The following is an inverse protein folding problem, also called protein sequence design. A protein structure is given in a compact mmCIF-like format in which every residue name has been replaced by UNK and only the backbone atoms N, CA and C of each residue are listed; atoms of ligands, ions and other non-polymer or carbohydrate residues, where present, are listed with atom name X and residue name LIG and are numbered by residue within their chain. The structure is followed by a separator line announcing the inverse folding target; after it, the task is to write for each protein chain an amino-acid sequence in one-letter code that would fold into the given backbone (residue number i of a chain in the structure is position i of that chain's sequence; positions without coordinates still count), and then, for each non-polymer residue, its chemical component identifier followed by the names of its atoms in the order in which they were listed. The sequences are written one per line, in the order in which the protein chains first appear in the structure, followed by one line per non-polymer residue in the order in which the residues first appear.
data_IF_650464323590
#
_entry.id   IF_650464323590
#
_cell.length_a   1.000
_cell.length_b   1.000
_cell.length_c   1.000
_cell.angle_alpha   90.00
_cell.angle_beta   90.00
_cell.angle_gamma   90.00
#
_symmetry.space_group_name_H-M   'P 1'
#
loop_
_entity.id
_entity.type
_entity.pdbx_description
1 polymer ?
#
# COMPACT_ATOMS: atom_id res chain seq x y z
N UNK A 1 -29.26 -50.56 22.78
CA UNK A 1 -29.56 -50.21 24.71
C UNK A 1 -29.45 -48.74 24.32
N UNK A 2 -30.31 -48.12 24.91
CA UNK A 2 -31.72 -47.99 25.31
C UNK A 2 -32.64 -47.08 24.86
N UNK A 3 -33.75 -46.98 24.62
CA UNK A 3 -34.85 -45.69 24.85
C UNK A 3 -35.18 -45.12 25.98
N UNK A 4 -35.16 -43.80 25.96
CA UNK A 4 -36.60 -43.33 27.23
C UNK A 4 -36.69 -41.85 26.00
N UNK A 5 -38.33 -41.78 26.23
CA UNK A 5 -39.25 -41.35 25.24
C UNK A 5 -39.73 -40.60 26.04
N UNK A 6 -40.64 -39.24 25.32
CA UNK A 6 -41.85 -38.25 25.62
C UNK A 6 -42.13 -38.01 27.37
N UNK A 7 -43.17 -36.29 27.43
CA UNK A 7 -44.24 -36.11 27.49
C UNK A 7 -43.77 -34.56 27.32
N UNK A 8 -44.30 -33.72 26.88
CA UNK A 8 -45.54 -33.18 25.67
C UNK A 8 -46.59 -32.66 25.87
N UNK A 9 -47.18 -31.60 25.33
CA UNK A 9 -48.48 -31.34 25.37
C UNK A 9 -48.90 -29.60 25.24
N UNK A 10 -49.13 -28.83 24.70
CA UNK A 10 -50.80 -29.09 23.82
C UNK A 10 -50.98 -27.89 22.80
N UNK A 11 -51.85 -28.24 21.95
CA UNK A 11 -52.94 -28.02 21.03
C UNK A 11 -53.03 -26.53 20.51
N UNK A 12 -53.36 -26.11 19.19
CA UNK A 12 -55.30 -26.55 19.38
C UNK A 12 -55.04 -26.38 16.93
N UNK A 13 -55.20 -26.93 16.66
CA UNK A 13 -56.48 -27.99 16.33
C UNK A 13 -57.60 -26.77 15.44
N UNK A 14 -58.31 -26.85 14.28
CA UNK A 14 -58.39 -28.04 13.21
C UNK A 14 -58.32 -27.61 11.62
N UNK A 15 -58.56 -27.69 10.75
CA UNK A 15 -59.30 -29.05 10.40
C UNK A 15 -59.27 -29.33 9.10
N UNK A 16 -60.08 -30.25 8.38
CA UNK A 16 -60.23 -30.77 6.73
C UNK A 16 -59.99 -29.87 5.86
N UNK A 17 -60.64 -30.48 4.28
CA UNK A 17 -60.06 -31.58 3.64
C UNK A 17 -59.76 -30.86 2.33
N UNK A 18 -59.96 -32.19 1.35
CA UNK A 18 -59.71 -33.34 0.94
C UNK A 18 -60.46 -33.66 -0.25
N UNK A 19 -59.04 -34.74 -0.69
CA UNK A 19 -59.26 -35.64 -1.97
C UNK A 19 -59.48 -34.45 -4.16
N UNK A 20 -59.11 -34.82 -4.77
CA UNK A 20 -58.60 -34.55 -6.16
C UNK A 20 -59.58 -35.10 -7.30
N UNK A 21 -60.42 -34.40 -7.97
CA UNK A 21 -61.01 -35.05 -9.24
C UNK A 21 -60.36 -34.66 -10.74
N UNK A 22 -59.89 -35.26 -11.38
CA UNK A 22 -59.10 -35.29 -12.77
C UNK A 22 -60.18 -35.33 -13.83
N UNK A 23 -60.91 -33.96 -14.34
CA UNK A 23 -61.48 -33.78 -15.42
C UNK A 23 -60.71 -33.33 -16.31
N UNK A 24 -60.68 -33.90 -17.69
CA UNK A 24 -60.33 -33.18 -18.91
C UNK A 24 -61.30 -32.61 -19.06
N UNK A 25 -61.15 -31.08 -19.67
CA UNK A 25 -62.43 -30.22 -20.57
C UNK A 25 -61.34 -29.61 -22.00
N UNK A 26 -62.12 -29.15 -22.76
CA UNK A 26 -61.52 -29.08 -23.88
C UNK A 26 -62.18 -27.85 -23.88
N UNK A 27 -61.59 -26.74 -23.51
CA UNK A 27 -61.68 -25.27 -24.23
C UNK A 27 -61.11 -24.87 -25.12
N UNK A 28 -62.18 -23.87 -25.83
CA UNK A 28 -61.95 -23.19 -27.35
C UNK A 28 -61.22 -22.40 -27.39
N UNK A 29 -60.39 -21.78 -27.75
CA UNK A 29 -59.35 -20.52 -27.57
C UNK A 29 -60.12 -19.30 -28.51
N UNK A 30 -61.09 -18.79 -27.74
CA UNK A 30 -60.92 -17.28 -28.90
C UNK A 30 -60.13 -16.62 -28.51
N UNK A 31 -59.48 -16.16 -29.66
CA UNK A 31 -58.80 -15.34 -29.73
C UNK A 31 -58.70 -13.73 -30.14
N UNK A 32 -58.65 -12.97 -28.61
CA UNK A 32 -58.51 -11.45 -28.64
C UNK A 32 -57.28 -10.73 -28.98
N UNK A 33 -56.80 -10.54 -30.08
CA UNK A 33 -56.36 -9.86 -31.10
C UNK A 33 -55.29 -8.79 -29.89
N UNK A 34 -54.41 -9.04 -29.46
CA UNK A 34 -53.66 -7.53 -28.73
C UNK A 34 -52.81 -7.48 -29.35
N UNK A 35 -52.82 -5.98 -30.38
CA UNK A 35 -51.93 -5.70 -31.26
C UNK A 35 -50.70 -5.78 -30.60
N UNK A 36 -49.66 -5.78 -30.79
CA UNK A 36 -48.15 -5.52 -30.12
C UNK A 36 -47.71 -4.58 -30.83
N UNK A 37 -47.76 -3.37 -30.14
CA UNK A 37 -46.91 -2.52 -30.26
C UNK A 37 -45.87 -2.51 -31.13
N UNK A 38 -45.43 -1.97 -31.83
CA UNK A 38 -43.91 -2.31 -32.28
C UNK A 38 -42.64 -1.35 -31.54
N UNK A 39 -41.84 -1.75 -31.00
CA UNK A 39 -40.91 -0.54 -30.32
C UNK A 39 -39.98 -0.89 -31.50
N UNK A 40 -39.70 0.89 -31.88
CA UNK A 40 -38.90 1.17 -33.07
C UNK A 40 -37.34 0.64 -32.19
N UNK A 41 -36.61 -0.04 -32.74
CA UNK A 41 -35.50 -0.18 -32.46
C UNK A 41 -34.53 1.46 -32.51
N UNK A 42 -33.78 1.38 -31.61
CA UNK A 42 -32.68 2.29 -31.12
C UNK A 42 -31.96 2.57 -32.59
N UNK A 43 -31.66 3.41 -33.38
CA UNK A 43 -31.35 3.02 -34.05
C UNK A 43 -29.51 3.29 -34.20
N UNK A 44 -28.52 2.05 -34.39
CA UNK A 44 -27.60 1.81 -33.59
C UNK A 44 -26.70 3.08 -34.02
N UNK A 45 -26.12 4.14 -33.41
CA UNK A 45 -25.55 4.98 -33.52
C UNK A 45 -24.10 4.53 -34.21
N UNK A 46 -23.95 5.32 -35.58
CA UNK A 46 -22.89 4.78 -36.29
C UNK A 46 -21.16 4.61 -35.96
N UNK A 47 -20.44 3.49 -35.88
CA UNK A 47 -19.24 3.47 -35.37
C UNK A 47 -18.33 4.89 -35.38
N UNK A 48 -17.74 5.36 -34.46
CA UNK A 48 -16.28 6.03 -35.12
C UNK A 48 -15.66 6.31 -35.40
N UNK A 49 -15.43 7.05 -36.81
CA UNK A 49 -13.75 7.03 -37.19
C UNK A 49 -12.63 7.91 -36.84
N UNK A 50 -12.71 7.92 -35.09
CA UNK A 50 -11.48 8.16 -34.36
C UNK A 50 -11.55 6.49 -33.55
N UNK A 51 -10.13 5.77 -33.54
CA UNK A 51 -9.89 4.80 -33.45
C UNK A 51 -9.85 4.59 -31.73
N UNK A 52 -10.15 3.17 -31.43
CA UNK A 52 -9.78 3.41 -29.66
C UNK A 52 -8.01 3.13 -29.84
N UNK A 53 -7.60 3.11 -29.15
CA UNK A 53 -6.06 2.88 -28.61
C UNK A 53 -5.90 1.47 -27.70
N UNK A 54 -5.05 0.67 -27.90
CA UNK A 54 -5.30 -0.34 -27.17
C UNK A 54 -3.47 0.59 -25.71
N UNK A 55 -3.50 -0.52 -24.81
CA UNK A 55 -2.61 0.26 -23.77
C UNK A 55 -0.98 0.15 -24.52
N UNK A 56 -0.63 -0.94 -25.53
CA UNK A 56 0.64 -0.68 -25.96
C UNK A 56 0.91 0.40 -27.07
N UNK A 57 0.07 1.09 -27.90
CA UNK A 57 -0.07 2.16 -28.12
C UNK A 57 -0.27 3.34 -27.49
N UNK A 58 -0.45 3.33 -26.40
CA UNK A 58 -0.65 4.76 -25.10
C UNK A 58 0.81 4.36 -24.91
N UNK A 59 1.39 3.71 -24.57
CA UNK A 59 2.54 3.67 -23.83
C UNK A 59 3.66 3.39 -24.82
N UNK A 60 3.76 3.22 -26.04
CA UNK A 60 4.46 3.97 -27.26
C UNK A 60 4.45 5.37 -27.27
N UNK A 61 3.42 5.85 -27.22
CA UNK A 61 2.73 7.33 -27.69
C UNK A 61 3.27 8.50 -26.17
N UNK A 62 3.45 7.95 -25.18
CA UNK A 62 3.92 8.41 -24.19
C UNK A 62 5.32 8.48 -24.30
N UNK A 63 5.90 7.43 -24.61
CA UNK A 63 7.56 7.71 -24.95
C UNK A 63 7.82 8.53 -26.03
N UNK A 64 7.25 9.21 -26.68
CA UNK A 64 7.32 10.26 -27.90
C UNK A 64 6.43 11.50 -27.90
N UNK A 65 6.30 12.11 -26.39
CA UNK A 65 5.68 13.50 -26.02
C UNK A 65 6.09 14.52 -27.04
N UNK A 66 6.93 14.88 -27.56
CA UNK A 66 7.08 16.00 -28.83
C UNK A 66 6.12 15.81 -30.04
N UNK A 67 5.70 14.61 -30.30
CA UNK A 67 5.32 14.34 -31.59
C UNK A 67 3.46 14.50 -31.23
N UNK A 68 3.11 13.72 -29.98
CA UNK A 68 1.44 13.77 -29.43
C UNK A 68 1.09 14.52 -28.32
N UNK A 69 0.02 15.29 -28.58
CA UNK A 69 -0.60 15.63 -27.54
C UNK A 69 -1.90 14.73 -26.84
N UNK A 70 -1.54 14.53 -25.69
CA UNK A 70 -2.87 14.38 -24.85
C UNK A 70 -3.39 14.72 -24.48
N UNK A 71 -5.20 15.05 -24.56
CA UNK A 71 -5.94 16.00 -24.06
C UNK A 71 -6.97 15.03 -23.14
N UNK A 72 -7.42 15.81 -21.84
CA UNK A 72 -8.51 15.02 -21.19
C UNK A 72 -9.60 16.05 -21.00
N UNK A 73 -9.97 15.21 -21.40
CA UNK A 73 -11.82 16.18 -21.98
C UNK A 73 -13.12 15.56 -20.52
N UNK A 74 -12.55 15.25 -20.01
CA UNK A 74 -12.77 14.98 -18.32
C UNK A 74 -13.32 16.12 -17.37
N UNK A 75 -14.01 16.05 -16.36
CA UNK A 75 -14.37 16.74 -15.77
C UNK A 75 -13.18 16.71 -14.53
N UNK A 76 -12.91 18.01 -13.80
CA UNK A 76 -11.63 17.59 -12.70
C UNK A 76 -12.13 16.50 -11.53
N UNK A 77 -13.25 16.47 -11.16
CA UNK A 77 -13.66 15.48 -9.94
C UNK A 77 -12.70 13.77 -10.39
N UNK A 78 -13.29 14.13 -11.76
CA UNK A 78 -13.04 12.72 -12.44
C UNK A 78 -11.60 12.31 -12.87
N UNK A 79 -10.86 13.29 -13.24
CA UNK A 79 -9.42 13.40 -13.30
C UNK A 79 -8.58 13.35 -11.79
N UNK A 80 -9.25 13.66 -10.91
CA UNK A 80 -8.84 13.66 -9.37
C UNK A 80 -9.15 12.43 -8.98
N UNK A 81 -10.70 11.58 -9.45
CA UNK A 81 -10.70 10.27 -8.21
C UNK A 81 -10.05 9.12 -8.98
N UNK A 82 -9.97 9.48 -10.18
CA UNK A 82 -9.58 8.12 -11.26
C UNK A 82 -7.99 8.66 -11.42
N UNK A 83 -7.61 9.47 -11.81
CA UNK A 83 -6.61 9.62 -12.23
C UNK A 83 -6.54 9.28 -14.16
N UNK A 84 -5.34 9.89 -14.29
CA UNK A 84 -5.11 10.08 -15.73
C UNK A 84 -3.45 9.35 -16.65
N UNK A 85 -3.02 10.52 -17.46
CA UNK A 85 -2.08 10.33 -17.71
C UNK A 85 -1.28 11.79 -17.63
N UNK A 86 -0.19 11.56 -18.15
CA UNK A 86 0.48 12.93 -18.88
C UNK A 86 0.01 13.61 -19.53
N UNK A 87 -0.68 14.77 -19.54
CA UNK A 87 -1.52 15.37 -20.13
C UNK A 87 -1.04 16.90 -20.74
N UNK A 88 -1.47 17.11 -22.08
CA UNK A 88 -1.01 19.01 -22.67
C UNK A 88 -1.82 19.82 -21.93
N UNK A 89 -3.55 19.47 -21.84
CA UNK A 89 -4.36 20.09 -21.32
C UNK A 89 -5.62 19.41 -20.66
N UNK A 90 -6.14 20.17 -19.83
CA UNK A 90 -7.28 19.28 -19.08
C UNK A 90 -8.67 20.12 -19.26
N UNK A 91 -9.65 20.34 -20.26
CA UNK A 91 -10.62 20.77 -20.76
C UNK A 91 -12.05 20.07 -20.91
N UNK A 92 -12.75 20.39 -20.39
CA UNK A 92 -14.35 19.35 -20.34
C UNK A 92 -14.70 19.54 -21.51
N UNK A 93 -15.27 18.65 -22.36
CA UNK A 93 -15.99 18.30 -23.27
C UNK A 93 -17.11 19.50 -23.97
N UNK A 94 -17.71 19.87 -23.15
CA UNK A 94 -18.55 20.71 -23.04
C UNK A 94 -17.59 22.05 -23.59
N UNK A 95 -16.84 22.46 -23.23
CA UNK A 95 -15.87 23.36 -23.18
C UNK A 95 -15.32 23.16 -24.57
N UNK A 96 -14.31 22.43 -25.30
CA UNK A 96 -13.93 21.87 -26.19
C UNK A 96 -13.63 23.06 -27.26
N UNK A 97 -14.70 23.44 -27.62
CA UNK A 97 -14.91 24.41 -29.23
C UNK A 97 -14.12 25.99 -28.28
N UNK A 98 -14.18 26.40 -27.11
CA UNK A 98 -13.74 27.59 -26.58
C UNK A 98 -12.33 27.56 -26.46
N UNK A 99 -11.38 26.16 -26.44
CA UNK A 99 -10.32 26.28 -26.37
C UNK A 99 -9.35 25.54 -27.90
N UNK A 100 -9.89 25.59 -28.61
CA UNK A 100 -9.31 25.25 -29.91
C UNK A 100 -7.79 25.64 -30.18
N UNK A 101 -8.18 27.25 -30.01
CA UNK A 101 -6.97 28.16 -30.29
C UNK A 101 -5.48 27.91 -29.43
N UNK A 102 -5.69 26.97 -28.20
CA UNK A 102 -4.55 26.82 -27.44
C UNK A 102 -4.01 25.25 -28.39
N UNK A 103 -4.82 24.49 -28.58
CA UNK A 103 -4.73 23.36 -28.99
C UNK A 103 -3.39 23.41 -30.62
N UNK A 104 -2.13 22.86 -30.37
CA UNK A 104 -1.50 22.55 -31.36
C UNK A 104 -2.02 21.71 -32.64
N UNK A 105 -1.48 22.32 -33.83
CA UNK A 105 -1.91 21.87 -35.24
C UNK A 105 -0.85 20.86 -35.48
N UNK A 106 0.34 20.94 -35.27
CA UNK A 106 1.40 20.22 -36.14
C UNK A 106 1.55 18.77 -35.44
N UNK A 107 0.65 18.80 -34.52
CA UNK A 107 1.07 17.30 -33.61
C UNK A 107 -0.56 16.63 -33.59
N UNK A 108 0.09 15.27 -33.55
CA UNK A 108 -1.45 14.45 -33.56
C UNK A 108 -2.32 14.45 -32.05
N UNK A 109 -3.13 14.39 -31.96
CA UNK A 109 -4.35 14.48 -30.70
C UNK A 109 -4.40 12.74 -30.65
N UNK A 110 -4.23 13.12 -29.29
CA UNK A 110 -4.98 11.91 -28.01
C UNK A 110 -6.28 12.04 -27.23
N UNK A 111 -7.48 11.76 -27.36
CA UNK A 111 -8.73 12.22 -26.75
C UNK A 111 -8.50 11.08 -25.08
N UNK A 112 -8.44 11.74 -24.01
CA UNK A 112 -8.95 10.53 -23.31
C UNK A 112 -9.99 11.03 -22.39
N UNK A 113 -10.88 9.79 -21.57
CA UNK A 113 -12.31 10.11 -21.33
C UNK A 113 -11.65 8.89 -20.22
N UNK A 114 -12.95 8.67 -19.34
CA UNK A 114 -13.06 7.57 -18.38
C UNK A 114 -13.16 5.84 -19.29
N UNK A 115 -13.84 5.71 -20.10
CA UNK A 115 -14.12 5.33 -21.43
C UNK A 115 -13.68 5.46 -22.74
N UNK A 116 -13.62 5.04 -23.78
CA UNK A 116 -12.68 5.45 -24.61
C UNK A 116 -14.00 6.32 -25.46
N UNK A 117 -15.15 5.89 -25.84
CA UNK A 117 -16.47 6.12 -26.07
C UNK A 117 -16.58 8.06 -25.96
N UNK A 118 -16.32 8.22 -24.84
CA UNK A 118 -16.49 9.81 -24.58
C UNK A 118 -15.45 10.40 -25.22
N UNK A 119 -14.26 9.72 -25.46
CA UNK A 119 -12.89 10.12 -25.87
C UNK A 119 -12.71 10.36 -27.71
N UNK A 120 -13.66 9.17 -28.22
CA UNK A 120 -14.17 9.45 -29.59
C UNK A 120 -14.78 10.83 -29.89
N UNK A 121 -15.81 10.71 -29.05
CA UNK A 121 -16.71 11.80 -29.90
C UNK A 121 -16.21 13.48 -29.41
N UNK A 122 -15.46 13.85 -28.44
CA UNK A 122 -14.32 14.96 -28.62
C UNK A 122 -13.01 14.79 -30.21
N UNK A 123 -12.31 13.47 -30.00
CA UNK A 123 -11.82 13.36 -31.14
C UNK A 123 -12.79 13.84 -32.75
N UNK A 124 -13.88 13.20 -32.66
CA UNK A 124 -14.69 13.59 -34.17
C UNK A 124 -14.72 14.92 -34.28
N UNK A 125 -15.16 15.91 -33.27
CA UNK A 125 -15.34 17.36 -33.08
C UNK A 125 -13.79 17.90 -33.63
N UNK A 126 -13.00 17.59 -32.91
CA UNK A 126 -11.52 18.20 -33.51
C UNK A 126 -10.66 17.70 -34.72
N UNK A 127 -11.44 16.13 -35.28
CA UNK A 127 -10.95 15.93 -36.63
C UNK A 127 -11.84 16.55 -37.65
N UNK A 128 -13.19 16.78 -37.03
CA UNK A 128 -14.08 18.11 -37.86
C UNK A 128 -13.80 19.89 -37.91
N UNK A 129 -12.78 19.82 -37.02
CA UNK A 129 -11.83 21.35 -37.11
C UNK A 129 -10.22 21.42 -37.31
N UNK A 130 -9.95 20.47 -37.97
CA UNK A 130 -8.82 20.40 -38.81
C UNK A 130 -7.84 20.05 -37.91
N UNK A 131 -7.72 18.82 -37.46
CA UNK A 131 -7.30 18.60 -36.26
C UNK A 131 -6.51 17.12 -36.74
N UNK A 132 -5.08 16.62 -36.68
CA UNK A 132 -4.87 15.37 -37.03
C UNK A 132 -5.07 14.45 -35.60
N UNK A 133 -6.01 13.94 -35.25
CA UNK A 133 -6.10 12.75 -34.06
C UNK A 133 -6.28 11.19 -34.38
N UNK A 134 -5.38 11.12 -33.54
CA UNK A 134 -4.48 9.63 -33.81
C UNK A 134 -5.60 8.88 -33.28
N UNK A 135 -5.99 9.23 -32.11
CA UNK A 135 -7.26 8.23 -31.43
C UNK A 135 -7.90 8.72 -30.29
N UNK A 136 -8.29 7.75 -29.44
CA UNK A 136 -9.27 7.90 -28.05
C UNK A 136 -8.83 6.97 -27.04
N UNK A 137 -8.65 6.80 -25.69
CA UNK A 137 -8.20 5.89 -24.99
C UNK A 137 -9.34 6.36 -23.89
N UNK A 138 -9.80 5.11 -22.77
CA UNK A 138 -10.77 5.21 -21.59
C UNK A 138 -9.17 5.02 -20.73
N UNK A 139 -9.29 6.05 -19.62
CA UNK A 139 -7.79 5.55 -18.27
C UNK A 139 -8.97 4.32 -17.87
N UNK A 140 -10.28 3.54 -17.19
CA UNK A 140 -10.57 2.73 -16.98
C UNK A 140 -9.90 1.73 -17.66
N UNK A 141 -10.41 1.74 -19.39
CA UNK A 141 -9.96 0.61 -20.12
C UNK A 141 -8.66 0.56 -20.51
N UNK A 142 -7.72 1.25 -19.45
CA UNK A 142 -6.08 1.57 -20.16
C UNK A 142 -5.83 1.01 -18.58
N UNK A 143 -6.50 0.92 -17.34
CA UNK A 143 -6.15 0.48 -15.81
C UNK A 143 -6.28 -1.09 -16.13
N UNK A 144 -7.63 -1.71 -16.90
CA UNK A 144 -7.99 -2.85 -17.15
C UNK A 144 -7.14 -3.69 -17.80
N UNK A 145 -5.95 -3.18 -18.75
CA UNK A 145 -5.29 -3.58 -19.62
C UNK A 145 -3.33 -3.72 -19.27
N UNK A 146 -3.98 -3.50 -17.78
CA UNK A 146 -3.02 -3.50 -17.03
C UNK A 146 -1.83 -2.03 -17.41
N UNK A 147 -2.40 -1.36 -17.04
CA UNK A 147 -1.38 0.26 -17.49
C UNK A 147 -1.47 1.03 -15.58
N UNK A 148 -0.81 1.96 -15.91
CA UNK A 148 -1.00 2.65 -14.86
C UNK A 148 -1.29 4.14 -14.84
N UNK A 149 -2.20 4.59 -14.22
CA UNK A 149 -2.39 5.75 -14.10
C UNK A 149 -1.94 6.76 -12.90
N UNK A 150 -1.58 8.24 -13.34
CA UNK A 150 -1.29 9.17 -12.21
C UNK A 150 -2.20 10.11 -11.84
N UNK A 151 -1.62 10.79 -10.73
CA UNK A 151 -2.65 11.60 -10.58
C UNK A 151 -3.62 11.40 -9.68
N UNK A 152 -4.27 10.11 -9.36
CA UNK A 152 -5.55 9.42 -8.35
C UNK A 152 -5.82 9.96 -7.09
N UNK A 153 -6.28 10.54 -6.51
CA UNK A 153 -6.73 11.01 -5.03
C UNK A 153 -7.26 9.36 -4.08
N UNK A 154 -5.85 9.05 -4.01
CA UNK A 154 -6.49 7.73 -2.88
C UNK A 154 -6.81 8.50 -1.73
N UNK A 155 -7.60 7.96 -0.84
CA UNK A 155 -8.08 8.47 0.52
C UNK A 155 -8.78 7.77 1.23
N UNK A 156 -8.19 8.05 2.84
CA UNK A 156 -8.60 6.14 3.38
C UNK A 156 -9.94 6.21 4.07
N UNK A 157 -10.31 5.41 4.13
CA UNK A 157 -11.80 4.72 4.41
C UNK A 157 -11.42 5.96 6.02
N UNK A 158 -12.47 5.06 6.68
CA UNK A 158 -13.00 5.42 8.18
C UNK A 158 -11.87 4.51 8.91
N UNK A 159 -11.63 4.46 9.86
CA UNK A 159 -10.88 3.82 11.14
C UNK A 159 -10.52 3.97 12.54
N UNK A 160 -11.12 3.78 13.27
CA UNK A 160 -12.22 5.07 14.40
C UNK A 160 -10.94 5.54 15.13
N UNK A 161 -10.35 6.59 15.05
CA UNK A 161 -9.17 7.16 16.09
C UNK A 161 -7.84 7.00 15.24
N UNK A 162 -8.22 6.52 14.31
CA UNK A 162 -6.80 6.24 13.33
C UNK A 162 -6.71 7.56 12.19
N UNK A 163 -7.98 7.45 11.46
CA UNK A 163 -8.19 8.25 10.14
C UNK A 163 -9.69 8.29 9.94
N UNK A 164 -9.98 9.45 9.26
CA UNK A 164 -11.39 10.36 9.16
C UNK A 164 -11.58 9.21 7.60
N UNK A 165 -12.36 8.89 7.32
CA UNK A 165 -13.01 8.89 5.87
C UNK A 165 -12.85 9.98 4.80
N UNK A 166 -12.64 9.82 4.11
CA UNK A 166 -12.08 11.02 3.00
C UNK A 166 -10.53 11.86 3.43
N UNK A 167 -9.84 11.01 4.04
CA UNK A 167 -8.25 11.86 4.18
C UNK A 167 -7.81 11.58 3.57
N UNK A 168 -7.01 12.64 2.72
CA UNK A 168 -6.33 12.49 1.83
C UNK A 168 -4.93 11.51 2.10
N UNK A 169 -4.45 10.69 0.90
CA UNK A 169 -3.05 10.39 1.14
C UNK A 169 -2.02 10.99 0.05
N UNK A 170 -1.56 11.95 0.95
CA UNK A 170 -0.28 12.89 0.22
C UNK A 170 0.61 12.49 -0.55
N UNK A 171 0.46 12.48 -1.30
CA UNK A 171 1.77 12.02 -2.52
C UNK A 171 3.31 12.96 -2.02
N UNK A 172 4.21 13.03 -1.33
CA UNK A 172 5.27 14.04 -0.55
C UNK A 172 6.32 14.27 -2.04
N UNK A 173 6.70 12.80 -2.57
CA UNK A 173 7.75 12.53 -3.85
C UNK A 173 7.52 11.29 -4.34
N UNK A 174 7.74 11.29 -5.41
CA UNK A 174 8.35 9.42 -5.95
C UNK A 174 9.35 10.13 -6.80
N UNK A 175 10.08 8.85 -7.68
CA UNK A 175 11.56 8.74 -8.33
C UNK A 175 12.47 8.47 -7.79
N UNK A 176 12.18 8.29 -6.11
CA UNK A 176 13.62 7.89 -5.41
C UNK A 176 14.00 6.27 -5.45
N UNK A 177 15.35 6.30 -5.39
CA UNK A 177 15.93 4.75 -5.46
C UNK A 177 16.08 4.14 -4.38
N UNK A 178 15.17 2.85 -4.16
CA UNK A 178 15.42 1.88 -2.85
C UNK A 178 15.10 2.66 -1.59
N UNK A 179 13.64 3.11 -1.87
CA UNK A 179 12.96 3.56 -0.60
C UNK A 179 12.62 2.79 0.36
N UNK A 180 13.35 2.94 1.89
CA UNK A 180 13.28 1.94 3.15
C UNK A 180 13.48 2.95 4.19
N UNK A 181 12.73 2.46 5.60
CA UNK A 181 13.41 2.72 7.08
C UNK A 181 13.24 4.32 7.44
N UNK A 182 12.00 4.87 7.24
CA UNK A 182 11.71 6.26 7.51
C UNK A 182 11.70 5.97 8.87
N UNK A 183 12.12 7.35 9.74
CA UNK A 183 11.57 8.14 11.38
C UNK A 183 11.81 9.33 11.41
N UNK A 184 10.58 9.49 12.22
CA UNK A 184 10.70 10.90 12.28
C UNK A 184 11.37 11.59 13.51
N UNK A 185 11.54 13.30 13.31
CA UNK A 185 12.59 13.63 14.03
C UNK A 185 11.86 14.49 15.00
N UNK A 186 12.17 14.83 16.40
CA UNK A 186 11.13 15.81 16.96
C UNK A 186 11.11 16.98 16.77
N UNK A 187 11.42 17.51 15.47
CA UNK A 187 11.06 19.10 14.56
C UNK A 187 9.85 18.69 13.77
N UNK A 188 9.66 17.43 13.71
CA UNK A 188 8.38 17.12 12.69
C UNK A 188 8.99 16.84 11.75
N UNK A 189 10.08 17.11 11.13
CA UNK A 189 10.39 16.28 9.95
C UNK A 189 10.86 14.57 10.19
N UNK A 190 10.72 13.78 8.77
CA UNK A 190 11.19 12.58 8.73
C UNK A 190 12.34 12.79 7.76
N UNK A 191 13.17 11.10 8.40
CA UNK A 191 14.44 10.76 7.62
C UNK A 191 13.73 9.61 6.96
N UNK A 192 14.11 8.99 6.14
CA UNK A 192 14.53 7.76 5.29
C UNK A 192 15.19 7.38 4.50
N UNK A 193 15.83 6.11 4.20
CA UNK A 193 16.55 5.50 3.60
C UNK A 193 16.60 5.33 1.90
N UNK A 194 17.15 5.73 0.73
CA UNK A 194 17.79 5.10 -0.16
C UNK A 194 18.46 4.31 -0.39
N UNK A 195 18.28 3.18 0.05
CA UNK A 195 19.42 2.13 0.02
C UNK A 195 20.17 1.65 -1.40
N UNK A 196 19.36 2.20 -2.50
CA UNK A 196 19.95 1.67 -3.75
C UNK A 196 21.10 3.02 -4.31
N UNK A 197 20.82 4.21 -3.49
CA UNK A 197 21.49 5.52 -3.67
C UNK A 197 22.92 5.71 -2.55
N UNK A 198 22.77 4.61 -2.01
CA UNK A 198 23.90 5.11 -0.65
C UNK A 198 23.55 6.18 0.19
N UNK A 199 22.33 6.66 0.37
CA UNK A 199 22.14 8.03 1.33
C UNK A 199 20.98 7.77 1.93
N UNK A 200 20.88 8.71 3.23
CA UNK A 200 19.66 9.30 3.92
C UNK A 200 18.93 10.29 3.27
N UNK A 201 17.77 10.77 3.01
CA UNK A 201 17.02 11.90 2.73
C UNK A 201 15.83 12.28 4.01
N UNK A 202 16.09 13.44 4.11
CA UNK A 202 15.41 14.33 4.73
C UNK A 202 14.42 14.84 4.18
N UNK A 203 12.89 14.80 4.92
CA UNK A 203 11.99 15.69 4.29
C UNK A 203 11.38 16.57 5.67
N UNK A 204 12.01 18.20 5.23
CA UNK A 204 11.58 19.09 6.34
C UNK A 204 10.19 19.58 6.53
N UNK A 205 10.36 19.55 8.27
CA UNK A 205 8.69 20.38 8.27
C UNK A 205 8.30 21.31 7.68
N UNK A 206 8.97 21.82 6.16
CA UNK A 206 8.52 23.08 5.55
C UNK A 206 8.17 21.80 4.69
N UNK A 207 8.54 21.07 4.31
CA UNK A 207 7.89 20.06 3.10
C UNK A 207 9.02 19.83 2.31
N UNK A 208 10.74 20.74 2.42
CA UNK A 208 11.90 20.59 1.58
C UNK A 208 12.20 18.99 1.59
N UNK A 209 13.10 18.78 0.34
CA UNK A 209 13.81 17.40 0.34
C UNK A 209 15.05 17.42 0.06
N UNK A 210 15.80 17.12 0.71
CA UNK A 210 17.05 17.09 0.64
C UNK A 210 18.05 15.92 0.68
N UNK A 211 19.38 15.74 1.04
CA UNK A 211 20.27 14.58 1.31
C UNK A 211 20.80 14.92 2.49
N UNK A 212 20.36 13.97 3.61
CA UNK A 212 20.80 14.03 5.14
C UNK A 212 22.49 14.01 5.54
N UNK A 213 22.41 12.19 4.72
CA UNK A 213 24.22 12.14 4.65
C UNK A 213 24.04 10.97 3.25
N UNK A 214 25.07 11.10 3.20
CA UNK A 214 25.28 9.80 1.96
C UNK A 214 26.71 9.07 2.64
N UNK A 215 26.82 7.70 1.28
CA UNK A 215 28.04 6.65 1.98
C UNK A 215 27.58 5.98 3.68
N UNK A 216 26.70 5.67 3.55
CA UNK A 216 25.86 5.35 4.36
C UNK A 216 25.78 3.51 5.00
N UNK A 217 26.70 2.87 3.85
CA UNK A 217 27.18 1.75 3.57
C UNK A 217 25.48 1.02 3.44
N UNK A 218 25.18 1.39 2.30
CA UNK A 218 23.62 1.12 1.67
C UNK A 218 22.61 0.81 3.21
N UNK A 219 22.18 1.65 3.85
CA UNK A 219 21.17 2.20 5.45
C UNK A 219 20.09 1.76 4.55
N UNK A 220 19.50 0.48 5.38
CA UNK A 220 18.04 0.14 5.03
C UNK A 220 17.16 0.89 5.78
N UNK A 221 17.31 0.08 7.38
CA UNK A 221 16.49 0.48 8.15
C UNK A 221 16.93 2.16 9.40
N UNK A 222 16.23 2.87 9.95
CA UNK A 222 17.01 3.99 10.63
C UNK A 222 16.22 4.18 12.19
N UNK A 223 16.74 4.49 13.31
CA UNK A 223 16.39 4.47 14.44
C UNK A 223 16.96 5.81 15.06
N UNK A 224 16.39 6.40 16.04
CA UNK A 224 16.95 7.65 16.66
C UNK A 224 17.09 7.17 18.29
N UNK A 225 18.60 7.02 18.79
CA UNK A 225 19.09 6.85 20.14
C UNK A 225 18.72 7.95 21.11
N UNK A 226 18.64 7.53 22.24
CA UNK A 226 18.51 7.85 23.38
C UNK A 226 19.04 9.72 23.20
N UNK A 227 20.23 9.43 22.37
CA UNK A 227 21.07 10.57 22.70
C UNK A 227 20.94 11.64 21.49
N UNK A 228 19.93 11.55 20.51
CA UNK A 228 19.65 11.98 19.45
C UNK A 228 20.58 11.14 18.12
N UNK A 229 21.92 9.75 18.02
CA UNK A 229 22.32 9.43 17.18
C UNK A 229 21.54 9.00 16.27
N UNK A 230 21.89 8.66 14.89
CA UNK A 230 21.14 8.30 13.71
C UNK A 230 21.82 7.45 13.79
N UNK A 231 21.24 5.82 14.36
CA UNK A 231 21.35 4.48 14.42
C UNK A 231 20.96 3.86 12.98
N UNK A 232 21.92 3.22 12.24
CA UNK A 232 21.01 2.21 10.79
C UNK A 232 21.56 0.80 10.89
N UNK A 233 20.30 -0.05 10.34
CA UNK A 233 21.06 -0.90 9.31
C UNK A 233 21.71 -0.82 8.49
N UNK A 234 22.88 -1.36 8.26
CA UNK A 234 23.58 -1.37 7.41
C UNK A 234 23.64 -2.61 5.98
N UNK A 235 23.67 -2.26 4.99
CA UNK A 235 23.33 -3.58 4.09
C UNK A 235 24.87 -4.19 3.20
N UNK A 236 25.79 -3.35 3.52
CA UNK A 236 26.63 -3.39 2.61
C UNK A 236 28.10 -2.14 3.26
N UNK A 237 28.99 -3.26 4.25
CA UNK A 237 28.69 -4.48 4.51
C UNK A 237 27.31 -4.43 5.42
N UNK A 238 26.35 -5.75 6.35
CA UNK A 238 25.55 -5.86 7.36
C UNK A 238 26.46 -5.39 8.29
N UNK A 239 25.28 -4.49 8.89
CA UNK A 239 25.94 -3.76 10.22
C UNK A 239 24.84 -3.41 11.40
N UNK A 240 25.05 -2.85 12.63
CA UNK A 240 23.70 -2.29 13.11
C UNK A 240 25.43 -0.98 12.93
N UNK A 241 25.25 0.27 12.86
CA UNK A 241 25.44 1.41 12.95
C UNK A 241 25.36 2.89 13.55
N UNK A 242 25.78 3.25 14.06
CA UNK A 242 25.66 4.92 13.97
C UNK A 242 26.23 5.74 12.97
N UNK A 243 25.49 6.50 12.15
CA UNK A 243 25.64 7.23 10.95
C UNK A 243 26.20 8.55 11.27
N UNK A 244 24.98 9.21 12.00
CA UNK A 244 25.09 10.34 12.70
C UNK A 244 25.03 10.92 14.05
N UNK A 245 26.01 11.50 14.60
CA UNK A 245 26.73 12.77 14.27
C UNK A 245 28.26 12.13 14.04
N UNK A 246 28.53 10.97 14.69
CA UNK A 246 30.11 10.47 14.45
C UNK A 246 30.06 8.70 13.86
N UNK A 247 29.80 8.51 13.05
CA UNK A 247 30.01 6.97 12.56
C UNK A 247 30.63 6.14 13.84
N UNK A 248 30.19 5.16 13.68
CA UNK A 248 30.41 3.62 14.31
C UNK A 248 29.46 2.43 14.64
N UNK A 249 30.65 2.06 13.92
CA UNK A 249 29.92 -0.08 14.10
C UNK A 249 29.18 -0.10 15.72
N UNK A 250 28.53 -1.09 15.76
CA UNK A 250 27.46 -1.54 17.45
C UNK A 250 28.03 -2.65 16.97
N UNK A 251 27.48 -3.38 15.90
CA UNK A 251 27.73 -4.97 15.69
C UNK A 251 27.57 -5.28 14.52
N UNK A 252 28.17 -5.91 13.57
CA UNK A 252 28.99 -6.85 12.24
C UNK A 252 28.97 -8.11 11.80
N UNK A 253 29.00 -8.88 13.21
CA UNK A 253 28.96 -10.59 13.03
C UNK A 253 28.10 -10.70 14.18
N UNK A 254 27.80 -12.22 14.54
CA UNK A 254 27.52 -13.31 15.29
C UNK A 254 28.06 -14.30 15.15
N UNK A 255 29.21 -14.97 16.47
CA UNK A 255 29.78 -15.81 16.49
C UNK A 255 30.70 -16.08 15.82
N UNK A 256 31.42 -14.50 15.48
CA UNK A 256 32.57 -14.46 14.15
C UNK A 256 31.84 -14.44 12.76
N UNK A 257 30.88 -14.96 12.65
CA UNK A 257 30.20 -15.03 11.23
C UNK A 257 29.31 -13.83 10.37
N UNK A 258 30.07 -13.15 9.93
CA UNK A 258 29.17 -11.79 9.24
C UNK A 258 27.90 -12.13 9.23
N UNK A 259 26.66 -10.76 9.51
CA UNK A 259 25.31 -11.23 9.18
C UNK A 259 24.83 -11.40 7.78
N UNK A 260 23.87 -12.03 7.32
CA UNK A 260 23.53 -12.27 5.80
C UNK A 260 22.95 -10.46 5.08
N UNK A 261 22.14 -10.10 5.78
CA UNK A 261 21.42 -9.11 5.08
C UNK A 261 20.71 -8.49 6.10
N UNK A 262 20.97 -7.71 6.80
CA UNK A 262 19.81 -7.16 8.56
C UNK A 262 19.00 -6.29 7.66
N UNK A 263 17.86 -6.39 8.49
CA UNK A 263 16.69 -5.96 7.23
C UNK A 263 16.07 -4.47 8.32
N UNK A 264 15.52 -5.08 9.41
CA UNK A 264 14.92 -3.64 10.27
C UNK A 264 15.19 -3.69 11.74
N UNK A 265 15.06 -2.54 12.25
CA UNK A 265 15.90 -2.50 13.69
C UNK A 265 14.74 -1.44 14.57
N UNK A 266 14.71 -2.29 16.22
CA UNK A 266 13.71 -1.12 16.81
C UNK A 266 15.00 -0.97 18.29
N UNK A 267 15.03 0.02 18.76
CA UNK A 267 15.25 0.37 19.45
C UNK A 267 14.87 0.87 20.92
N UNK A 268 15.22 0.11 21.87
CA UNK A 268 14.64 0.33 23.11
C UNK A 268 14.97 2.02 23.91
N UNK A 269 14.43 2.39 24.97
CA UNK A 269 14.28 3.16 25.74
C UNK A 269 15.39 3.26 26.76
N UNK A 270 15.76 1.31 26.92
CA UNK A 270 17.08 1.41 27.32
C UNK A 270 18.58 1.46 26.87
N UNK A 271 18.67 1.32 25.56
CA UNK A 271 19.37 1.47 24.94
C UNK A 271 19.93 0.13 24.19
N UNK A 272 19.04 -0.93 24.55
CA UNK A 272 18.99 -2.16 23.66
C UNK A 272 18.59 -2.11 22.05
N UNK A 273 19.10 -3.12 21.64
CA UNK A 273 18.65 -3.20 20.25
C UNK A 273 18.04 -4.23 19.80
N UNK A 274 16.81 -4.35 19.27
CA UNK A 274 16.58 -5.74 18.79
C UNK A 274 16.43 -5.48 17.21
N UNK A 275 16.91 -6.79 16.13
CA UNK A 275 17.21 -6.56 14.74
C UNK A 275 17.32 -7.35 13.99
N UNK A 276 16.36 -7.74 12.90
CA UNK A 276 16.19 -8.86 12.39
C UNK A 276 17.31 -9.69 11.17
N UNK A 277 17.53 -10.20 10.74
CA UNK A 277 17.93 -11.36 10.14
C UNK A 277 16.89 -12.03 9.10
N UNK A 278 17.03 -11.43 8.22
CA UNK A 278 16.09 -12.17 7.24
C UNK A 278 16.90 -13.62 6.21
N UNK A 279 18.26 -13.90 6.65
CA UNK A 279 18.66 -15.12 6.40
C UNK A 279 19.56 -14.54 4.68
N UNK A 280 20.07 -15.93 4.24
CA UNK A 280 21.16 -15.45 3.14
C UNK A 280 20.29 -15.38 1.79
N UNK A 281 20.43 -14.78 0.79
CA UNK A 281 20.21 -15.63 -0.73
C UNK A 281 20.22 -16.63 -0.69
N UNK A 282 19.31 -17.43 -0.95
CA UNK A 282 19.87 -19.08 -1.78
C UNK A 282 20.47 -19.43 -2.00
N UNK A 283 21.24 -18.69 -2.89
CA UNK A 283 22.28 -18.86 -4.22
C UNK A 283 23.98 -18.96 -2.83
N UNK A 284 23.74 -18.26 -1.37
CA UNK A 284 24.90 -17.97 -1.12
C UNK A 284 25.46 -19.52 -0.13
N UNK A 285 27.21 -19.72 -0.81
CA UNK A 285 27.83 -20.64 -0.51
C UNK A 285 28.44 -20.52 0.85
N UNK A 286 28.65 -18.93 1.72
CA UNK A 286 29.19 -19.00 2.92
C UNK A 286 28.30 -19.33 3.60
N UNK A 287 29.37 -19.97 5.17
CA UNK A 287 28.47 -20.29 6.11
C UNK A 287 27.84 -18.90 6.91
N UNK A 288 26.92 -18.31 6.81
CA UNK A 288 26.08 -17.75 7.77
C UNK A 288 25.57 -18.15 8.94
N UNK A 289 25.13 -16.88 9.96
CA UNK A 289 24.07 -16.78 10.94
C UNK A 289 23.01 -17.15 10.44
N UNK A 290 22.17 -17.80 11.80
CA UNK A 290 20.37 -18.56 11.21
C UNK A 290 20.07 -17.12 10.35
N UNK A 291 18.65 -17.18 10.25
CA UNK A 291 17.47 -16.41 9.47
C UNK A 291 16.86 -16.08 11.11
N UNK A 292 16.78 -15.20 11.74
CA UNK A 292 15.76 -14.59 13.27
C UNK A 292 16.07 -13.45 13.61
N UNK A 293 15.47 -13.30 14.73
CA UNK A 293 15.68 -11.69 15.01
C UNK A 293 16.59 -11.90 16.73
N UNK A 294 17.50 -11.27 16.25
CA UNK A 294 18.73 -10.69 17.52
C UNK A 294 18.90 -9.75 18.59
N UNK A 295 19.44 -9.21 19.46
CA UNK A 295 19.84 -8.49 20.20
C UNK A 295 20.84 -7.99 20.79
N UNK A 296 21.16 -6.86 20.51
CA UNK A 296 22.23 -6.53 20.85
C UNK A 296 22.34 -5.73 22.53
N UNK A 297 22.82 -6.12 23.30
CA UNK A 297 22.72 -5.45 24.79
C UNK A 297 23.57 -4.27 24.84
N UNK A 298 23.03 -3.77 26.07
CA UNK A 298 23.25 -2.10 26.57
C UNK A 298 25.39 -2.60 26.69
N UNK A 299 25.52 -3.44 26.89
CA UNK A 299 27.19 -4.01 26.74
C UNK A 299 27.97 -4.23 25.39
N UNK A 300 26.89 -4.26 24.59
CA UNK A 300 27.67 -4.32 23.75
C UNK A 300 27.57 -5.71 22.73
N UNK A 301 27.03 -7.67 24.00
CA UNK A 301 26.67 -8.23 23.18
C UNK A 301 25.45 -8.70 22.93
N UNK A 302 25.91 -9.35 20.96
CA UNK A 302 24.64 -9.64 20.04
C UNK A 302 24.36 -11.32 20.80
N UNK A 303 23.21 -11.62 20.85
CA UNK A 303 22.31 -12.67 21.01
C UNK A 303 21.07 -12.95 20.30
N UNK A 304 21.23 -14.14 19.33
CA UNK A 304 20.19 -14.89 18.41
C UNK A 304 18.84 -15.37 20.00
N UNK A 305 18.02 -14.35 19.86
CA UNK A 305 16.46 -14.61 20.61
C UNK A 305 15.26 -14.89 19.86
N UNK A 306 15.13 -15.38 18.49
CA UNK A 306 14.26 -16.03 17.75
C UNK A 306 14.65 -17.10 16.67
N UNK A 307 14.10 -17.82 16.36
CA UNK A 307 14.93 -18.62 14.89
C UNK A 307 13.68 -18.86 14.14
N UNK A 308 12.66 -18.76 14.47
CA UNK A 308 11.27 -19.71 14.21
C UNK A 308 10.55 -18.51 13.23
N UNK A 309 10.74 -17.28 12.78
CA UNK A 309 9.81 -16.83 12.29
C UNK A 309 10.77 -16.86 10.68
N UNK A 310 9.20 -17.68 10.00
CA UNK A 310 10.46 -17.54 8.29
C UNK A 310 10.91 -17.07 7.23
N UNK A 311 10.26 -15.71 7.74
CA UNK A 311 10.91 -14.85 7.42
C UNK A 311 10.93 -13.41 8.20
N UNK A 312 11.87 -12.85 8.76
CA UNK A 312 11.54 -11.81 9.69
C UNK A 312 11.83 -10.78 9.25
N UNK A 313 11.40 -9.40 9.45
CA UNK A 313 11.52 -8.23 8.74
C UNK A 313 11.33 -7.02 9.55
N UNK A 314 9.73 -5.92 9.35
CA UNK A 314 9.98 -5.18 10.06
C UNK A 314 9.71 -5.30 11.52
N UNK A 315 10.22 -4.59 12.74
CA UNK A 315 10.23 -4.82 13.81
C UNK A 315 10.02 -3.74 14.60
N UNK A 316 9.29 -3.60 16.27
CA UNK A 316 8.69 -2.48 16.56
C UNK A 316 8.32 -2.90 18.52
N UNK A 317 8.61 -2.16 19.12
CA UNK A 317 8.17 -2.32 20.84
C UNK A 317 6.92 -1.86 20.85
N UNK A 318 5.94 -2.39 21.78
CA UNK A 318 5.23 -1.76 22.28
C UNK A 318 5.51 -0.28 23.04
N UNK A 319 4.23 0.37 23.16
CA UNK A 319 5.02 1.97 23.34
C UNK A 319 5.50 2.07 25.27
N UNK A 320 4.51 0.89 25.99
CA UNK A 320 5.62 0.66 27.33
C UNK A 320 6.73 -0.73 27.21
N UNK A 321 6.93 -0.84 26.01
CA UNK A 321 8.35 -2.13 25.76
C UNK A 321 8.26 -3.33 25.85
N UNK A 322 6.99 -3.76 26.82
CA UNK A 322 6.73 -4.63 27.12
C UNK A 322 6.29 -5.75 26.30
N UNK A 323 6.22 -5.56 25.14
CA UNK A 323 6.05 -5.93 24.06
C UNK A 323 6.81 -6.23 22.63
N UNK A 324 7.33 -6.93 21.80
CA UNK A 324 8.05 -6.75 20.72
C UNK A 324 7.81 -7.54 19.39
N UNK A 325 7.14 -6.67 18.53
CA UNK A 325 6.41 -7.08 17.41
C UNK A 325 7.51 -7.27 16.34
N UNK A 326 6.89 -8.41 15.57
CA UNK A 326 8.23 -8.47 14.01
C UNK A 326 6.99 -9.37 13.25
N UNK A 327 7.35 -8.39 11.92
CA UNK A 327 6.21 -8.84 10.91
C UNK A 327 7.50 -10.03 10.29
N UNK A 328 6.61 -11.17 9.82
CA UNK A 328 7.09 -12.43 9.34
C UNK A 328 6.33 -12.34 7.72
N UNK A 329 7.42 -12.26 6.08
CA UNK A 329 6.72 -11.45 5.45
C UNK A 329 6.47 -12.74 4.61
N UNK A 330 7.29 -14.11 5.04
CA UNK A 330 6.82 -15.44 4.42
C UNK A 330 5.60 -16.34 5.25
N UNK A 331 4.98 -15.27 6.53
CA UNK A 331 3.81 -16.04 7.06
C UNK A 331 2.04 -15.38 7.20
N UNK A 332 1.44 -16.20 7.38
CA UNK A 332 -0.10 -15.51 7.79
C UNK A 332 -0.03 -14.38 9.02
N UNK A 333 0.82 -14.24 9.57
CA UNK A 333 0.20 -12.99 11.16
C UNK A 333 1.98 -12.48 11.40
N UNK A 334 1.55 -11.33 12.03
CA UNK A 334 2.58 -10.56 12.90
C UNK A 334 2.91 -11.56 13.78
N UNK A 335 4.34 -11.72 14.45
CA UNK A 335 4.88 -12.49 15.74
C UNK A 335 4.95 -11.34 16.55
N UNK A 336 4.16 -12.02 18.16
CA UNK A 336 4.46 -10.88 18.90
C UNK A 336 5.67 -11.82 20.18
N UNK A 337 6.08 -11.12 20.78
CA UNK A 337 6.95 -11.47 22.06
C UNK A 337 6.25 -10.90 23.30
N UNK A 338 6.72 -11.27 24.79
CA UNK A 338 7.14 -10.97 25.99
C UNK A 338 8.63 -10.31 25.90
N UNK A 339 8.16 -8.99 26.00
CA UNK A 339 9.86 -8.71 26.67
C UNK A 339 10.00 -8.29 27.87
N UNK A 340 10.65 -9.28 28.63
CA UNK A 340 11.17 -8.92 30.13
C UNK A 340 12.36 -8.06 30.38
N UNK A 341 12.14 -7.51 31.86
CA UNK A 341 12.76 -6.76 32.33
C UNK A 341 14.23 -6.56 31.96
N UNK A 342 15.05 -7.90 31.99
CA UNK A 342 16.45 -8.27 31.23
C UNK A 342 16.75 -7.69 29.94
N UNK A 343 15.69 -7.50 29.10
CA UNK A 343 15.36 -7.80 27.46
C UNK A 343 15.29 -9.02 26.98
N UNK A 344 15.55 -10.25 27.81
CA UNK A 344 15.15 -11.31 27.13
C UNK A 344 13.36 -11.64 26.50
N UNK A 345 12.86 -12.57 25.52
CA UNK A 345 12.27 -12.61 24.74
C UNK A 345 11.42 -13.77 25.52
N UNK A 346 10.07 -14.05 25.37
CA UNK A 346 9.21 -14.85 26.02
C UNK A 346 7.89 -15.17 25.52
N UNK A 347 6.95 -15.95 25.39
CA UNK A 347 5.33 -15.62 25.13
C UNK A 347 5.19 -15.65 23.56
N UNK A 348 6.00 -16.18 22.89
CA UNK A 348 6.17 -15.82 21.21
C UNK A 348 4.85 -16.83 21.04
N UNK A 349 3.81 -15.92 20.10
CA UNK A 349 2.16 -15.74 19.34
C UNK A 349 2.13 -14.88 18.29
N UNK A 350 1.31 -15.59 17.45
CA UNK A 350 0.33 -15.16 16.50
C UNK A 350 0.13 -13.92 17.12
N UNK A 351 0.35 -12.87 16.87
CA UNK A 351 -0.73 -12.06 17.43
C UNK A 351 -1.83 -11.45 16.21
N UNK A 352 -1.24 -11.16 15.02
CA UNK A 352 -2.46 -10.15 14.54
C UNK A 352 -2.76 -10.89 12.87
N UNK A 353 -3.67 -11.36 12.23
CA UNK A 353 -3.66 -11.95 10.92
C UNK A 353 -3.61 -10.92 9.90
N UNK A 354 -2.73 -11.46 8.76
CA UNK A 354 -2.54 -10.38 8.01
C UNK A 354 -3.21 -11.00 6.85
N UNK A 355 -4.11 -9.56 6.10
CA UNK A 355 -4.73 -9.94 4.84
C UNK A 355 -3.64 -9.76 3.86
N UNK A 356 -4.28 -10.35 2.36
CA UNK A 356 -3.36 -10.75 1.30
C UNK A 356 -1.92 -11.65 1.63
N UNK A 357 -2.25 -12.66 2.45
CA UNK A 357 -1.25 -13.99 2.59
C UNK A 357 -1.65 -14.90 1.47
N UNK A 358 -0.41 -15.03 0.48
CA UNK A 358 -0.71 -16.37 -0.17
C UNK A 358 0.39 -17.05 -0.45
N UNK A 359 0.08 -18.17 -1.32
CA UNK A 359 1.73 -18.76 -1.85
C UNK A 359 1.85 -18.22 -2.81
N UNK A 360 3.01 -18.65 -3.16
CA UNK A 360 3.51 -17.94 -5.01
C UNK A 360 4.58 -18.62 -5.35
N UNK A 361 5.09 -18.36 -6.58
CA UNK A 361 6.55 -19.14 -7.39
C UNK A 361 7.77 -19.53 -6.54
N UNK A 362 7.50 -18.01 -5.97
CA UNK A 362 9.21 -17.67 -4.49
C UNK A 362 8.91 -18.02 -3.95
N UNK A 363 7.89 -18.81 -2.79
CA UNK A 363 7.32 -19.09 -1.89
C UNK A 363 6.17 -18.19 -0.91
N UNK A 364 5.80 -18.50 -0.07
CA UNK A 364 4.36 -17.86 0.66
C UNK A 364 4.88 -16.51 1.14
N UNK A 365 3.67 -15.87 0.90
CA UNK A 365 4.33 -14.27 1.01
C UNK A 365 3.18 -13.58 1.27
N UNK A 366 2.82 -12.67 2.69
CA UNK A 366 2.00 -11.95 3.44
C UNK A 366 2.39 -10.65 2.52
N UNK A 367 3.42 -10.11 2.29
CA UNK A 367 4.23 -9.02 1.58
C UNK A 367 4.46 -8.23 3.24
N UNK A 368 4.01 -8.86 4.25
CA UNK A 368 4.28 -7.65 5.30
C UNK A 368 6.15 -7.45 5.62
N UNK A 369 5.83 -6.05 5.84
CA UNK A 369 7.46 -5.64 5.93
C UNK A 369 7.54 -4.60 6.77
N UNK A 370 7.61 -3.37 6.55
CA UNK A 370 8.10 -2.65 8.02
C UNK A 370 6.85 -2.40 9.01
N UNK A 371 6.74 -2.15 10.22
CA UNK A 371 5.60 -1.39 10.85
C UNK A 371 5.87 -0.71 12.18
N UNK A 372 5.48 0.04 12.50
CA UNK A 372 5.30 0.84 13.47
C UNK A 372 4.06 1.06 14.74
N UNK A 373 4.28 1.89 15.89
CA UNK A 373 3.36 1.50 16.68
C UNK A 373 2.80 2.88 16.93
N UNK A 374 1.15 3.34 17.08
CA UNK A 374 1.05 4.96 17.70
C UNK A 374 0.71 4.92 19.33
N UNK A 375 0.75 6.10 19.78
CA UNK A 375 0.57 6.15 21.38
C UNK A 375 -0.82 5.47 22.10
N UNK A 376 -1.64 5.08 20.68
CA UNK A 376 -2.55 4.20 21.61
C UNK A 376 -2.52 2.84 21.85
N UNK A 377 -1.30 2.31 21.23
CA UNK A 377 -0.28 0.92 21.31
C UNK A 377 -1.11 -0.15 19.99
N UNK A 378 -1.90 0.98 19.16
CA UNK A 378 -1.91 -0.02 17.45
C UNK A 378 -1.34 -0.40 16.73
N UNK A 379 -1.14 -0.85 15.85
CA UNK A 379 -0.25 -1.36 15.03
C UNK A 379 -0.30 -1.67 13.92
N UNK A 380 0.89 -0.50 12.96
CA UNK A 380 0.30 -0.27 11.65
C UNK A 380 1.40 -0.90 11.03
N UNK A 381 1.06 -2.06 9.93
CA UNK A 381 2.18 -3.01 8.81
C UNK A 381 2.04 -2.38 7.62
N UNK A 382 3.01 -2.13 7.45
CA UNK A 382 3.30 -2.12 5.20
C UNK A 382 2.89 -3.81 5.05
N UNK A 383 2.27 -4.01 3.92
CA UNK A 383 1.91 -4.81 3.28
C UNK A 383 0.78 -4.96 1.82
N UNK A 384 0.87 -6.13 1.54
CA UNK A 384 0.33 -6.63 0.42
C UNK A 384 -0.58 -5.78 -0.10
N UNK A 385 -1.83 -5.75 0.74
CA UNK A 385 -3.09 -4.54 0.78
C UNK A 385 -2.83 -3.14 0.77
N UNK A 386 -1.47 -2.33 1.59
CA UNK A 386 -1.60 -1.21 1.56
C UNK A 386 -1.14 -1.15 3.56
N UNK A 387 -1.34 -0.30 3.90
CA UNK A 387 -1.18 -0.12 5.65
C UNK A 387 -2.41 -0.85 6.23
N UNK A 388 -2.30 -2.08 6.94
CA UNK A 388 -3.11 -3.04 8.04
C UNK A 388 -2.91 -2.13 9.23
N UNK A 389 -3.95 -2.02 9.81
CA UNK A 389 -3.90 -1.41 11.27
C UNK A 389 -4.58 -2.19 12.15
N UNK A 390 -4.17 -2.54 13.32
CA UNK A 390 -4.57 -3.83 14.50
C UNK A 390 -4.56 -2.84 15.29
N UNK A 391 -5.28 -3.38 16.64
CA UNK A 391 -5.88 -3.10 18.07
C UNK A 391 -4.58 -3.27 18.63
N UNK A 392 -4.45 -3.35 20.01
CA UNK A 392 -3.40 -3.64 21.24
C UNK A 392 -3.20 -5.02 21.57
N UNK A 393 -4.67 -5.84 21.35
CA UNK A 393 -4.93 -6.91 21.07
C UNK A 393 -5.18 -7.65 19.90
N UNK A 394 -4.19 -7.17 18.98
CA UNK A 394 -4.73 -7.86 17.71
C UNK A 394 -5.88 -7.90 16.38
N UNK A 395 -6.82 -7.82 17.07
CA UNK A 395 -7.91 -6.99 16.32
C UNK A 395 -7.56 -6.18 15.00
N UNK A 396 -7.95 -6.52 13.67
CA UNK A 396 -8.10 -5.86 12.83
C UNK A 396 -9.07 -4.89 12.49
N UNK A 397 -8.60 -3.59 12.54
CA UNK A 397 -9.25 -2.25 12.39
C UNK A 397 -9.43 -1.82 11.02
N UNK A 398 -8.67 -2.18 10.11
CA UNK A 398 -8.69 -1.58 8.54
C UNK A 398 -7.35 -1.97 7.82
N UNK A 399 -7.57 -1.21 6.99
CA UNK A 399 -6.62 -1.28 5.52
C UNK A 399 -6.83 0.17 5.15
N UNK A 400 -5.42 1.17 5.32
CA UNK A 400 -5.21 1.91 4.80
C UNK A 400 -4.48 1.99 2.83
N UNK A 401 -4.90 2.36 2.03
CA UNK A 401 -4.95 2.31 0.97
C UNK A 401 -3.56 2.91 0.14
N UNK A 402 -2.65 2.49 -0.45
CA UNK A 402 -1.86 3.63 -1.17
C UNK A 402 -1.71 3.56 -2.40
N UNK A 403 -1.28 4.25 -3.51
CA UNK A 403 -0.96 4.64 -4.78
C UNK A 403 -0.41 3.54 -5.51
N UNK A 404 0.72 2.83 -4.68
CA UNK A 404 1.84 1.81 -4.72
C UNK A 404 1.90 1.17 -2.99
N UNK A 405 2.37 0.36 -3.39
CA UNK A 405 2.67 -0.91 -2.20
C UNK A 405 4.02 -0.36 -0.96
N UNK A 406 3.22 -0.09 -0.10
CA UNK A 406 4.04 0.25 0.85
C UNK A 406 4.96 -0.58 1.34
N UNK A 407 6.56 -0.01 1.70
CA UNK A 407 7.56 -1.72 2.49
C UNK A 407 7.83 -0.59 3.92
N UNK A 408 7.68 0.90 4.03
CA UNK A 408 7.99 1.14 5.65
C UNK A 408 7.36 1.95 6.37
N UNK A 409 7.28 2.38 7.76
CA UNK A 409 6.41 2.83 8.40
C UNK A 409 6.86 4.44 9.08
N UNK A 410 6.50 5.58 9.49
CA UNK A 410 6.39 6.04 10.86
C UNK A 410 6.00 7.26 11.04
N UNK A 411 5.63 7.65 12.29
CA UNK A 411 5.45 8.89 12.90
C UNK A 411 5.86 9.88 12.56
N UNK A 412 5.37 10.71 11.99
CA UNK A 412 5.98 12.51 11.60
C UNK A 412 5.13 13.60 11.60
N UNK A 413 5.65 14.77 11.04
CA UNK A 413 4.75 15.96 11.31
C UNK A 413 4.80 16.86 12.57
N UNK A 414 4.44 17.66 12.55
CA UNK A 414 4.16 18.47 14.06
C UNK A 414 3.42 17.36 14.64
N UNK A 415 4.28 17.49 16.29
CA UNK A 415 3.41 16.61 17.44
C UNK A 415 3.18 14.90 16.71
N UNK A 416 3.51 14.72 16.05
CA UNK A 416 4.18 13.03 15.45
C UNK A 416 2.85 12.88 14.79
N UNK A 417 1.57 13.52 14.70
CA UNK A 417 0.84 13.65 14.02
C UNK A 417 0.19 13.03 12.76
N UNK A 418 1.20 12.74 12.11
CA UNK A 418 1.28 12.34 10.83
C UNK A 418 1.42 10.94 10.12
N UNK A 419 0.77 9.97 9.60
CA UNK A 419 1.72 8.74 8.98
C UNK A 419 2.30 8.82 7.87
N UNK A 420 4.01 8.60 7.95
CA UNK A 420 4.52 8.53 6.63
C UNK A 420 4.40 7.29 6.50
N UNK A 421 4.20 6.97 5.21
CA UNK A 421 5.21 5.31 4.43
C UNK A 421 5.89 5.72 3.22
N UNK A 422 6.91 5.15 3.29
CA UNK A 422 7.74 4.94 2.01
C UNK A 422 8.10 3.67 1.50
N UNK A 423 7.99 3.43 0.10
CA UNK A 423 8.00 1.75 -0.92
C UNK A 423 8.00 2.76 -1.90
N UNK A 424 8.21 1.59 -2.91
CA UNK A 424 8.28 1.61 -4.30
C UNK A 424 8.94 2.76 -5.16
N UNK A 425 10.01 3.51 -4.50
CA UNK A 425 10.39 4.78 -4.83
C UNK A 425 9.99 6.07 -4.48
N UNK A 426 8.87 5.64 -3.73
CA UNK A 426 7.83 6.97 -3.24
C UNK A 426 7.45 7.15 -1.89
N UNK A 427 7.19 8.39 -1.41
CA UNK A 427 6.84 8.73 -0.05
C UNK A 427 5.63 9.70 0.30
N UNK A 428 4.92 8.60 0.96
CA UNK A 428 3.66 9.48 1.66
C UNK A 428 3.14 10.11 2.84
N UNK A 429 2.35 11.01 2.66
CA UNK A 429 1.88 11.15 4.10
C UNK A 429 0.61 11.09 4.81
N UNK A 430 -0.08 10.94 5.71
CA UNK A 430 -1.17 10.72 5.67
C UNK A 430 -1.80 11.65 7.23
N UNK A 431 -2.69 12.58 7.24
CA UNK A 431 -2.52 13.17 8.49
C UNK A 431 -3.85 12.12 9.39
N UNK A 432 -3.17 12.06 10.64
CA UNK A 432 -3.94 11.05 11.72
C UNK A 432 -4.88 11.76 12.79
N UNK A 433 -5.82 10.71 13.00
CA UNK A 433 -6.47 11.34 14.62
C UNK A 433 -5.60 10.79 15.93
N UNK A 434 -4.86 10.38 15.16
CA UNK A 434 -3.17 9.81 16.75
C UNK A 434 -2.17 10.63 16.47
N UNK A 435 -0.58 9.94 17.80
CA UNK A 435 0.19 10.57 17.47
C UNK A 435 1.42 9.11 17.83
N UNK A 436 2.33 9.24 16.91
CA UNK A 436 3.20 8.11 17.69
C UNK A 436 3.92 8.24 18.70
N UNK A 437 4.21 7.35 19.00
CA UNK A 437 4.96 7.45 20.10
C UNK A 437 6.12 8.38 20.65
N UNK A 438 5.98 8.81 21.58
CA UNK A 438 7.23 9.61 22.03
C UNK A 438 8.30 8.94 22.89
N UNK A 439 9.13 9.07 21.88
CA UNK A 439 10.37 7.92 22.87
C UNK A 439 11.05 8.08 21.31
N UNK A 440 13.32 7.74 21.83
CA UNK A 440 14.03 7.11 21.12
C UNK A 440 13.33 5.86 20.62
N UNK A 441 13.92 5.67 18.97
CA UNK A 441 13.57 4.90 18.55
C UNK A 441 12.96 4.92 16.92
N UNK A 442 11.74 4.34 16.38
CA UNK A 442 10.61 4.42 15.82
C UNK A 442 9.33 4.71 16.28
#
# INVERSE_FOLDING_TARGET
MSKVQIRNRSAVVRRLGSSAIVLLALASTTQTAVAQAVVPAQAQTPASAIPVLSRAQIDALLATPDKVVFLDVRRADEIETIGGFPVFLNIQNSELDRFLGFIPRDRQIVTISNHAHRGQAAGELLKAKGFTVAGAVGVQDYEEQGGTLYGRKVVTPAIDGVVKAGTRVEVVREGFDGTEGPVGLPDGSILFTENRADRIVQVGADGKISTFAEKTGSANALAITGKGEILAVQTAPSAIAAIKPTPKVWAANFGGKPFNRLNDLAFARAGDVYFTDPGAAPTSAAESPRTGLYWLDRKGKVSLVADDIRRPNGVALSPDEKTLYVANTGGEYVIAYTVRPDGSLTDRRNFAKLAGFKESPTGPTSGADGLVVDSAGRLYVASLPGIQVFGSDGAALGIIPLPKQPQNLAFGGKDRSALYAVGRGSVYRIATQTRGVDRPGK
#
